data_IF_333341829789
#
_entry.id   IF_333341829789
#
_cell.length_a   1.000
_cell.length_b   1.000
_cell.length_c   1.000
_cell.angle_alpha   90.00
_cell.angle_beta   90.00
_cell.angle_gamma   90.00
#
_symmetry.space_group_name_H-M   'P 1'
#
loop_
_entity.id
_entity.type
_entity.pdbx_description
1 polymer ?
#
# COMPACT_ATOMS: atom_id res chain seq x y z
N UNK A 1 -16.11 9.02 -14.06
CA UNK A 1 -16.70 7.76 -12.76
C UNK A 1 -16.89 9.08 -11.54
N UNK A 2 -17.83 9.53 -10.63
CA UNK A 2 -18.18 10.48 -9.76
C UNK A 2 -17.21 9.89 -8.58
N UNK A 3 -15.92 10.26 -8.09
CA UNK A 3 -15.63 10.52 -6.92
C UNK A 3 -16.25 10.39 -5.73
N UNK A 4 -16.70 9.66 -4.94
CA UNK A 4 -17.49 10.31 -3.78
C UNK A 4 -17.32 10.88 -3.13
N UNK A 5 -17.39 12.07 -2.91
CA UNK A 5 -17.33 13.55 -2.35
C UNK A 5 -17.94 13.52 -1.10
N UNK A 6 -16.88 13.20 0.04
CA UNK A 6 -17.80 13.27 1.60
C UNK A 6 -17.46 14.99 1.67
N UNK A 7 -18.62 15.20 1.80
CA UNK A 7 -18.87 17.05 2.38
C UNK A 7 -18.12 16.90 3.44
N UNK A 8 -17.24 18.06 4.13
CA UNK A 8 -16.18 18.53 5.11
C UNK A 8 -17.22 18.62 6.17
N UNK A 9 -17.17 17.44 6.56
CA UNK A 9 -18.07 17.51 8.12
C UNK A 9 -17.62 16.61 9.45
N UNK A 10 -17.66 17.13 10.57
CA UNK A 10 -16.96 16.46 11.75
C UNK A 10 -17.08 14.86 11.54
N UNK A 11 -18.10 14.28 11.14
CA UNK A 11 -18.13 13.12 11.22
C UNK A 11 -17.17 12.44 10.01
N UNK A 12 -17.54 13.03 8.91
CA UNK A 12 -16.17 12.66 8.12
C UNK A 12 -15.07 12.85 8.55
N UNK A 13 -14.23 13.73 9.17
CA UNK A 13 -13.04 13.70 9.60
C UNK A 13 -12.84 12.51 11.21
N UNK A 14 -13.65 12.29 11.31
CA UNK A 14 -13.59 11.27 12.68
C UNK A 14 -13.65 9.96 12.10
N UNK A 15 -14.12 9.50 10.95
CA UNK A 15 -13.78 8.56 10.21
C UNK A 15 -12.70 8.71 9.16
N UNK A 16 -12.12 9.20 8.60
CA UNK A 16 -10.90 9.37 8.37
C UNK A 16 -9.77 9.07 9.35
N UNK A 17 -9.65 9.82 10.52
CA UNK A 17 -9.13 9.80 12.00
C UNK A 17 -8.68 8.11 12.23
N UNK A 18 -9.93 7.73 12.27
CA UNK A 18 -9.94 6.48 13.08
C UNK A 18 -9.66 5.38 11.75
N UNK A 19 -9.42 5.92 10.66
CA UNK A 19 -9.01 4.77 9.61
C UNK A 19 -7.47 5.00 9.69
N UNK A 20 -7.19 6.45 9.55
CA UNK A 20 -5.46 6.81 9.69
C UNK A 20 -4.98 5.63 11.18
N UNK A 21 -5.90 5.86 12.23
CA UNK A 21 -5.80 5.22 13.68
C UNK A 21 -5.32 3.37 13.58
N UNK A 22 -6.19 2.96 12.47
CA UNK A 22 -6.25 1.31 12.55
C UNK A 22 -5.20 1.19 11.07
N UNK A 23 -4.58 2.16 10.81
CA UNK A 23 -3.45 1.79 9.85
C UNK A 23 -2.21 2.08 10.39
N UNK A 24 -2.11 2.81 11.57
CA UNK A 24 -0.91 2.85 12.44
C UNK A 24 -0.82 1.99 13.31
N UNK A 25 -1.74 1.57 14.00
CA UNK A 25 -2.10 1.01 14.77
C UNK A 25 -1.34 -0.60 14.38
N UNK A 26 -2.31 -0.85 13.39
CA UNK A 26 -2.03 -2.30 12.59
C UNK A 26 0.15 -2.56 12.37
N UNK A 27 0.19 -1.52 12.03
CA UNK A 27 1.83 -1.03 11.50
C UNK A 27 2.29 -1.26 12.57
N UNK A 28 2.35 -0.41 14.02
CA UNK A 28 2.99 -0.25 15.26
C UNK A 28 3.11 -2.35 15.72
N UNK A 29 1.59 -3.08 15.50
CA UNK A 29 1.21 -4.10 16.22
C UNK A 29 2.26 -5.21 15.09
N UNK A 30 2.17 -5.12 14.04
CA UNK A 30 3.18 -6.40 13.23
C UNK A 30 5.07 -5.59 13.60
N UNK A 31 4.95 -4.70 13.69
CA UNK A 31 6.18 -4.26 13.77
C UNK A 31 7.05 -4.59 15.40
N UNK A 32 5.90 -5.03 16.52
CA UNK A 32 6.17 -5.26 17.91
C UNK A 32 6.60 -6.69 17.50
N UNK A 33 5.47 -7.30 16.79
CA UNK A 33 5.32 -8.93 16.40
C UNK A 33 6.36 -9.55 15.78
N UNK A 34 7.12 -8.89 14.68
CA UNK A 34 8.32 -8.79 14.10
C UNK A 34 9.78 -9.13 14.89
N UNK A 35 9.52 -8.13 15.71
CA UNK A 35 10.82 -8.33 16.85
C UNK A 35 10.41 -9.32 17.47
N UNK A 36 9.56 -9.66 18.13
CA UNK A 36 9.44 -11.11 18.97
C UNK A 36 9.22 -12.58 18.82
N UNK A 37 8.84 -12.06 17.54
CA UNK A 37 8.52 -13.95 16.39
C UNK A 37 9.34 -13.97 15.23
N UNK A 38 10.13 -12.99 15.16
CA UNK A 38 10.59 -13.20 13.85
C UNK A 38 10.07 -13.37 12.51
N UNK A 39 10.47 -13.83 11.35
CA UNK A 39 10.29 -13.56 10.10
C UNK A 39 8.68 -14.43 9.58
N UNK A 40 8.47 -15.98 10.50
CA UNK A 40 8.02 -16.63 10.15
C UNK A 40 6.45 -15.82 11.12
N UNK A 41 6.75 -15.47 11.91
CA UNK A 41 5.44 -14.60 12.99
C UNK A 41 5.19 -13.64 12.22
N UNK A 42 5.76 -12.83 12.00
CA UNK A 42 5.45 -11.73 10.94
C UNK A 42 4.53 -12.38 9.83
N UNK A 43 5.01 -13.60 9.12
CA UNK A 43 3.96 -13.92 7.65
C UNK A 43 2.89 -13.97 8.70
N UNK A 44 2.33 -14.80 9.79
CA UNK A 44 1.53 -15.41 10.43
C UNK A 44 0.37 -14.52 10.81
N UNK A 45 1.04 -13.12 11.47
CA UNK A 45 0.15 -12.33 12.10
C UNK A 45 0.04 -11.27 10.88
N UNK A 46 0.57 -10.74 10.11
CA UNK A 46 0.04 -10.15 8.72
C UNK A 46 -0.83 -10.61 7.62
N UNK A 47 -0.59 -11.69 8.07
CA UNK A 47 -1.72 -12.53 6.76
C UNK A 47 -2.97 -13.08 7.95
N UNK A 48 -3.15 -12.73 8.84
CA UNK A 48 -4.30 -12.63 9.85
C UNK A 48 -4.74 -11.58 10.00
N UNK A 49 -4.07 -10.15 10.18
CA UNK A 49 -4.56 -8.41 9.91
C UNK A 49 -5.11 -8.61 8.80
N UNK A 50 -4.55 -9.04 7.64
CA UNK A 50 -4.77 -8.63 5.94
C UNK A 50 -6.42 -9.66 5.99
N UNK A 51 -6.04 -10.59 6.08
CA UNK A 51 -7.52 -11.34 6.27
C UNK A 51 -9.17 -10.02 6.85
N UNK A 52 -8.35 -9.97 8.27
CA UNK A 52 -9.27 -9.29 8.95
C UNK A 52 -9.71 -8.27 8.48
N UNK A 53 -9.26 -7.20 8.24
CA UNK A 53 -9.10 -6.01 7.04
C UNK A 53 -10.00 -6.87 6.05
N UNK A 54 -9.52 -7.44 5.33
CA UNK A 54 -10.63 -7.33 4.15
C UNK A 54 -11.60 -7.95 4.20
N UNK A 55 -12.13 -8.80 5.09
CA UNK A 55 -13.39 -9.62 5.63
C UNK A 55 -14.20 -8.19 6.06
N UNK A 56 -13.49 -7.47 6.55
CA UNK A 56 -14.07 -5.80 7.46
C UNK A 56 -14.34 -4.92 6.49
N UNK A 57 -14.00 -4.90 5.10
CA UNK A 57 -13.43 -4.14 4.39
C UNK A 57 -15.40 -4.43 3.54
N UNK A 58 -15.01 -5.79 2.96
CA UNK A 58 -16.27 -6.44 2.43
C UNK A 58 -17.69 -6.47 3.20
N UNK A 59 -17.63 -6.62 4.25
CA UNK A 59 -18.64 -6.73 5.10
C UNK A 59 -19.25 -5.43 5.21
N UNK A 60 -18.25 -4.43 5.18
CA UNK A 60 -18.71 -2.90 5.46
C UNK A 60 -19.05 -2.55 4.44
N UNK A 61 -18.80 -3.16 3.11
CA UNK A 61 -19.33 -2.60 1.39
C UNK A 61 -20.38 -3.35 1.36
N UNK A 62 -21.02 -4.23 1.75
CA UNK A 62 -21.82 -4.82 1.73
C UNK A 62 -23.34 -4.33 2.60
N UNK A 63 -22.79 -3.33 4.08
CA UNK A 63 -23.51 -2.81 4.68
C UNK A 63 -23.85 -1.54 4.17
N UNK A 64 -23.51 -0.73 3.06
CA UNK A 64 -23.70 0.46 2.73
C UNK A 64 -22.86 1.49 2.81
N UNK A 65 -21.91 1.00 4.06
CA UNK A 65 -21.17 1.84 4.53
C UNK A 65 -19.47 2.11 3.86
N UNK A 66 -19.78 3.30 2.63
CA UNK A 66 -18.40 3.06 1.68
C UNK A 66 -17.08 3.37 2.39
N UNK A 67 -16.89 4.76 3.17
CA UNK A 67 -15.89 5.41 3.76
C UNK A 67 -15.61 4.59 4.36
N UNK A 68 -15.95 3.33 4.68
CA UNK A 68 -14.99 2.39 6.46
C UNK A 68 -15.07 1.28 5.70
N UNK A 69 -15.69 1.04 4.56
CA UNK A 69 -14.97 -0.36 3.92
C UNK A 69 -14.24 0.21 3.02
N UNK A 70 -13.57 1.51 2.88
CA UNK A 70 -12.51 1.91 1.72
C UNK A 70 -11.42 2.43 2.82
N UNK A 71 -11.79 2.56 4.19
CA UNK A 71 -10.73 2.86 4.91
C UNK A 71 -10.04 1.15 5.44
N UNK A 72 -10.95 0.40 5.73
CA UNK A 72 -9.86 -0.84 6.26
C UNK A 72 -9.14 -1.64 4.45
N UNK A 73 -9.77 -1.47 3.15
CA UNK A 73 -9.49 -1.67 2.24
C UNK A 73 -8.04 -0.58 2.05
N UNK A 74 -7.86 0.35 2.35
CA UNK A 74 -6.48 0.80 2.79
C UNK A 74 -5.53 0.58 3.40
N UNK A 75 -5.94 0.01 4.90
CA UNK A 75 -5.13 -0.31 5.34
C UNK A 75 -5.04 -1.89 4.98
N UNK A 76 -5.86 -2.67 4.59
CA UNK A 76 -5.53 -4.64 4.05
C UNK A 76 -4.55 -4.37 2.69
N UNK A 77 -4.54 -2.96 2.17
CA UNK A 77 -3.51 -3.24 1.42
C UNK A 77 -2.15 -3.13 1.59
N UNK A 78 -1.97 -1.98 2.90
CA UNK A 78 -0.68 -1.94 3.49
C UNK A 78 -0.30 -3.48 3.99
N UNK A 79 -1.03 -3.97 4.82
CA UNK A 79 -1.10 -5.53 5.40
C UNK A 79 -0.59 -6.63 4.51
N UNK A 80 -1.49 -6.43 3.27
CA UNK A 80 -1.22 -7.60 2.18
C UNK A 80 0.52 -7.28 1.61
N UNK A 81 0.84 -5.88 1.89
CA UNK A 81 2.39 -5.39 1.16
C UNK A 81 3.55 -6.03 2.29
N UNK A 82 2.81 -5.57 3.54
CA UNK A 82 3.55 -6.10 4.34
C UNK A 82 3.78 -8.10 4.54
N UNK A 83 2.35 -8.84 4.00
CA UNK A 83 2.26 -10.19 4.25
C UNK A 83 3.30 -10.84 3.41
N UNK A 84 2.94 -10.15 2.23
CA UNK A 84 3.76 -10.68 1.06
C UNK A 84 5.44 -10.45 1.12
N UNK A 85 5.77 -8.98 1.67
CA UNK A 85 7.35 -8.67 1.73
C UNK A 85 7.91 -9.83 2.92
N UNK A 86 7.25 -10.10 3.70
CA UNK A 86 7.03 -10.76 4.87
C UNK A 86 7.82 -12.61 4.48
N UNK A 87 6.63 -12.67 3.52
CA UNK A 87 6.73 -14.37 2.97
C UNK A 87 7.83 -14.40 2.07
N UNK A 88 8.41 -13.33 1.11
CA UNK A 88 9.57 -13.38 0.17
C UNK A 88 10.53 -13.35 1.44
N UNK A 89 10.66 -12.44 2.43
CA UNK A 89 11.80 -12.32 3.45
C UNK A 89 12.14 -13.94 3.87
N UNK A 90 11.24 -15.10 4.59
CA UNK A 90 11.05 -16.05 5.19
C UNK A 90 11.71 -17.13 3.88
N UNK A 91 11.50 -17.06 2.49
CA UNK A 91 11.77 -17.75 2.31
C UNK A 91 13.46 -17.35 1.69
N UNK A 92 13.83 -16.58 2.19
CA UNK A 92 15.18 -15.72 1.98
C UNK A 92 15.21 -15.53 0.53
N UNK A 93 14.31 -14.56 -0.30
CA UNK A 93 14.24 -14.27 -1.50
C UNK A 93 14.23 -12.69 -1.59
N UNK A 94 14.03 -11.83 -0.77
CA UNK A 94 14.37 -10.47 -0.38
C UNK A 94 15.66 -10.26 -0.21
N UNK A 95 16.61 -9.30 -0.79
CA UNK A 95 17.65 -8.91 -0.51
C UNK A 95 17.54 -7.65 0.15
N UNK A 96 19.18 -8.17 1.48
CA UNK A 96 19.26 -7.22 2.31
C UNK A 96 19.45 -5.85 1.50
N UNK A 97 18.46 -4.76 2.07
CA UNK A 97 18.49 -3.53 1.68
C UNK A 97 19.55 -2.33 2.83
N UNK A 98 20.34 -2.84 3.14
CA UNK A 98 21.37 -1.71 3.81
C UNK A 98 22.09 -0.65 3.21
N UNK A 99 22.25 -1.13 1.90
CA UNK A 99 22.71 0.06 1.00
C UNK A 99 21.54 1.20 0.61
N UNK A 100 20.40 0.89 0.38
CA UNK A 100 19.34 1.79 -0.42
C UNK A 100 18.46 1.43 -0.82
N UNK A 101 17.46 2.13 -0.89
CA UNK A 101 16.08 1.94 -1.60
C UNK A 101 16.17 1.94 -2.67
N UNK A 102 17.13 2.02 -3.94
CA UNK A 102 17.43 1.88 -5.30
C UNK A 102 18.74 1.65 -5.32
N UNK A 103 18.74 0.17 -5.21
CA UNK A 103 20.30 -0.23 -5.39
C UNK A 103 20.38 -1.36 -6.23
N UNK A 104 20.28 -1.32 -7.67
CA UNK A 104 20.25 -2.51 -8.77
C UNK A 104 19.14 -2.91 -8.88
N UNK A 105 19.11 -3.84 -9.37
CA UNK A 105 18.17 -5.16 -10.02
C UNK A 105 17.72 -6.11 -9.32
N UNK A 106 16.80 -6.24 -8.13
CA UNK A 106 16.11 -7.02 -7.07
C UNK A 106 14.77 -7.46 -7.84
N UNK A 107 14.88 -8.75 -8.27
CA UNK A 107 13.88 -9.10 -9.39
C UNK A 107 12.92 -9.27 -8.24
N UNK A 108 12.69 -9.94 -7.11
CA UNK A 108 12.03 -10.28 -6.17
C UNK A 108 10.94 -9.07 -5.31
N UNK A 109 12.04 -7.89 -5.09
CA UNK A 109 11.62 -6.44 -4.82
C UNK A 109 10.44 -5.90 -6.10
N UNK A 110 11.18 -6.11 -7.10
CA UNK A 110 9.88 -5.79 -8.30
C UNK A 110 8.71 -6.35 -8.07
N UNK A 111 8.62 -7.43 -7.94
CA UNK A 111 7.59 -8.35 -7.90
C UNK A 111 6.48 -8.17 -6.64
N UNK A 112 7.56 -7.87 -5.50
CA UNK A 112 6.46 -7.02 -4.51
C UNK A 112 6.01 -5.75 -4.70
N UNK A 113 6.76 -4.82 -5.58
CA UNK A 113 6.79 -3.75 -5.72
C UNK A 113 5.04 -3.56 -7.03
N UNK A 114 5.44 -4.81 -7.85
CA UNK A 114 4.46 -4.91 -9.11
C UNK A 114 3.01 -5.38 -8.14
N UNK A 115 2.84 -5.89 -7.34
CA UNK A 115 1.88 -6.48 -6.50
C UNK A 115 1.59 -5.70 -5.47
N UNK A 116 2.20 -4.50 -4.80
CA UNK A 116 1.74 -3.49 -4.39
C UNK A 116 0.84 -2.64 -5.20
N UNK A 117 1.61 -2.17 -6.64
CA UNK A 117 0.57 -1.58 -7.73
C UNK A 117 -0.50 -2.24 -7.88
N UNK A 118 -0.52 -3.77 -8.34
CA UNK A 118 -1.85 -4.53 -8.52
C UNK A 118 -2.66 -4.72 -7.18
N UNK A 119 -2.40 -4.68 -6.06
CA UNK A 119 -3.39 -4.56 -4.82
C UNK A 119 -4.33 -3.33 -4.70
N UNK A 120 -3.07 -2.34 -4.74
CA UNK A 120 -3.74 -0.83 -4.77
C UNK A 120 -4.90 -0.65 -5.40
N UNK A 121 -4.02 -0.77 -7.21
CA UNK A 121 -5.30 -0.33 -7.82
C UNK A 121 -6.59 -1.27 -7.92
N UNK A 122 -6.49 -2.91 -7.80
CA UNK A 122 -7.87 -3.44 -7.34
C UNK A 122 -8.50 -2.86 -6.13
N UNK A 123 -8.08 -2.74 -4.89
CA UNK A 123 -9.08 -1.79 -3.98
C UNK A 123 -9.31 -0.50 -4.43
N UNK A 124 -9.18 -0.16 -5.52
CA UNK A 124 -9.32 1.04 -6.18
C UNK A 124 -10.92 1.05 -6.91
N UNK A 125 -10.61 0.23 -7.97
CA UNK A 125 -11.23 -0.48 -8.46
C UNK A 125 -12.69 -0.95 -7.77
N UNK A 126 -12.33 -1.28 -6.77
CA UNK A 126 -13.46 -2.54 -6.12
C UNK A 126 -13.88 -1.79 -5.16
N UNK A 127 -13.23 -0.51 -4.27
CA UNK A 127 -13.93 0.44 -3.05
C UNK A 127 -14.39 1.74 -3.94
N UNK A 128 -13.72 2.32 -4.43
CA UNK A 128 -13.66 3.43 -5.53
C UNK A 128 -13.65 4.73 -4.02
N UNK A 129 -12.15 4.23 -3.24
CA UNK A 129 -11.84 5.68 -2.14
C UNK A 129 -11.09 5.91 -2.89
N UNK A 130 -10.89 7.67 -2.63
CA UNK A 130 -10.00 8.37 -2.97
C UNK A 130 -8.51 8.37 -2.64
N UNK A 131 -8.49 7.93 -1.20
CA UNK A 131 -7.05 7.74 -0.24
C UNK A 131 -5.95 6.95 -0.94
N UNK A 132 -6.85 5.92 -1.51
CA UNK A 132 -6.33 4.73 -2.43
C UNK A 132 -5.56 5.46 -3.65
N UNK A 133 -5.56 5.91 -4.38
CA UNK A 133 -5.08 6.63 -5.52
C UNK A 133 -3.30 7.02 -5.13
N UNK A 134 -3.38 7.60 -3.62
CA UNK A 134 -1.85 8.24 -3.09
C UNK A 134 -1.15 6.74 -2.94
N UNK A 135 -2.05 5.61 -3.09
CA UNK A 135 -1.00 4.24 -2.94
C UNK A 135 -0.88 3.90 -4.16
N UNK A 136 -1.62 3.96 -4.98
CA UNK A 136 -1.39 3.62 -6.47
C UNK A 136 -0.99 4.30 -6.88
N UNK A 137 -0.84 5.49 -6.93
CA UNK A 137 0.33 6.47 -7.31
C UNK A 137 1.95 6.27 -6.33
N UNK A 138 2.18 6.09 -5.24
CA UNK A 138 3.50 5.97 -4.65
C UNK A 138 3.92 4.54 -4.48
N UNK A 139 3.17 3.57 -5.05
CA UNK A 139 3.76 2.56 -5.52
C UNK A 139 3.64 1.94 -6.94
N UNK A 140 3.22 2.61 -7.70
CA UNK A 140 3.60 3.07 -9.36
C UNK A 140 4.89 3.65 -9.21
N UNK A 141 5.11 4.65 -8.67
CA UNK A 141 6.71 5.31 -8.46
C UNK A 141 7.47 4.42 -8.14
N UNK A 142 7.57 3.95 -7.08
CA UNK A 142 8.59 2.86 -6.36
C UNK A 142 8.70 1.79 -7.69
N UNK A 143 7.86 1.05 -8.36
CA UNK A 143 8.01 0.10 -9.15
C UNK A 143 8.54 0.68 -10.50
N UNK A 144 8.11 2.09 -10.99
CA UNK A 144 9.00 2.55 -11.90
C UNK A 144 10.51 2.72 -11.85
N UNK A 145 10.56 3.47 -10.85
CA UNK A 145 12.46 4.24 -10.31
C UNK A 145 12.69 2.66 -10.66
N UNK A 146 12.43 1.82 -9.46
CA UNK A 146 13.58 0.72 -9.36
C UNK A 146 13.40 -0.22 -10.68
N UNK A 147 12.59 -0.47 -11.40
CA UNK A 147 12.57 -0.96 -12.99
C UNK A 147 13.39 0.07 -13.84
N UNK A 148 12.89 1.24 -14.06
CA UNK A 148 13.97 2.15 -14.76
C UNK A 148 15.48 2.70 -14.44
N UNK A 149 15.45 2.53 -13.66
CA UNK A 149 17.18 3.28 -12.81
C UNK A 149 17.59 2.39 -12.48
N UNK A 150 17.22 1.17 -12.04
CA UNK A 150 17.89 0.31 -10.54
C UNK A 150 18.81 0.96 -9.91
N UNK A 151 18.93 2.16 -9.70
CA UNK A 151 19.42 3.29 -8.83
C UNK A 151 20.04 3.91 -8.89
N UNK A 152 21.04 4.51 -8.21
CA UNK A 152 22.12 5.50 -8.48
C UNK A 152 21.20 7.05 -8.59
N UNK A 153 22.06 7.72 -8.94
CA UNK A 153 21.46 9.70 -9.71
C UNK A 153 20.61 9.56 -11.00
N UNK A 154 20.36 8.45 -11.28
CA UNK A 154 19.42 8.42 -12.53
C UNK A 154 18.46 8.43 -11.97
N UNK A 155 17.97 7.89 -10.61
CA UNK A 155 16.62 7.79 -10.10
C UNK A 155 15.88 9.03 -9.88
N UNK A 156 16.79 10.41 -9.35
CA UNK A 156 15.88 11.46 -9.22
C UNK A 156 15.32 12.23 -10.44
N UNK A 157 16.06 11.74 -11.90
CA UNK A 157 15.56 12.26 -12.95
C UNK A 157 14.02 11.08 -13.27
N UNK A 158 14.25 10.05 -13.31
CA UNK A 158 13.07 9.46 -13.17
C UNK A 158 11.97 9.89 -12.17
N UNK A 159 12.47 10.06 -11.14
CA UNK A 159 10.85 10.79 -10.11
C UNK A 159 10.53 11.85 -10.50
N UNK A 160 11.20 12.68 -10.91
CA UNK A 160 10.99 13.65 -11.52
C UNK A 160 10.07 13.73 -12.80
N UNK A 161 10.04 12.88 -13.61
CA UNK A 161 9.64 12.72 -14.98
C UNK A 161 7.84 12.00 -14.40
N UNK A 162 8.25 11.16 -13.83
CA UNK A 162 6.92 10.30 -12.87
C UNK A 162 6.09 11.10 -12.35
N UNK A 163 6.43 12.29 -11.30
CA UNK A 163 5.53 13.16 -11.08
C UNK A 163 5.04 14.58 -11.89
N UNK A 164 6.07 14.73 -13.14
CA UNK A 164 5.43 15.77 -14.27
C UNK A 164 4.58 14.22 -14.93
N UNK A 165 4.35 13.09 -15.04
CA UNK A 165 3.77 12.82 -15.66
C UNK A 165 2.12 12.17 -15.09
N UNK A 166 2.56 12.31 -13.75
CA UNK A 166 0.61 12.09 -12.60
C UNK A 166 0.00 13.45 -13.12
N UNK A 167 1.02 14.80 -12.96
CA UNK A 167 0.50 15.64 -12.92
C UNK A 167 -0.17 16.33 -14.48
N UNK A 168 0.45 15.79 -15.45
CA UNK A 168 -0.04 15.69 -17.27
C UNK A 168 -1.35 14.95 -17.17
N UNK A 169 -1.30 13.31 -16.61
CA UNK A 169 -3.23 12.79 -16.52
C UNK A 169 -3.85 13.47 -15.37
N UNK A 170 -3.16 14.25 -14.39
CA UNK A 170 -4.61 14.68 -13.28
C UNK A 170 -5.13 16.16 -14.33
N UNK A 171 -4.01 16.94 -14.81
CA UNK A 171 -4.87 18.19 -15.62
C UNK A 171 -5.85 17.25 -16.86
N UNK A 172 -5.29 16.18 -17.91
CA UNK A 172 -5.94 15.48 -19.22
C UNK A 172 -7.44 14.82 -18.55
N UNK A 173 -8.05 14.98 -17.28
CA UNK A 173 -9.12 14.67 -16.77
C UNK A 173 -10.10 15.60 -16.34
#
# INVERSE_FOLDING_TARGET
MNAVRAPWSHASFLAYLGGITILIAVSVFLSVESGEHGAAGLVGWSALAFAVLTVLAFASRRNGRLVTAGLYALSAVVTFVVFLGSLLDWFGWLPNTAGGPFEGFRFWLLVLELAAVVASTVALRIFHFPLLVLFVAASAWFFVTDLVSGGGDWSAIVTIAYGLALLAVAIGY
#
